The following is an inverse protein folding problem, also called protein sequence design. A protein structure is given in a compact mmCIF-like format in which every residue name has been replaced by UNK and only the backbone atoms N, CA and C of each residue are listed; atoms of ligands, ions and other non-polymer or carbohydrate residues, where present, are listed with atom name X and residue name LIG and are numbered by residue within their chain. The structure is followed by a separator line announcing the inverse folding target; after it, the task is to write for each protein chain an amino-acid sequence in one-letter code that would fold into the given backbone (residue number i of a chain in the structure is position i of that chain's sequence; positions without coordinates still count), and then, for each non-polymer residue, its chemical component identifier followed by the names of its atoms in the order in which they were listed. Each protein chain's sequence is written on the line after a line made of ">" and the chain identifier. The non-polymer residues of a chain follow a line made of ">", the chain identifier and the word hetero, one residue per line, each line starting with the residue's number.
data_IF_838892314673
#
_entry.id   IF_838892314673
#
_cell.length_a   1.000
_cell.length_b   1.000
_cell.length_c   1.000
_cell.angle_alpha   90.00
_cell.angle_beta   90.00
_cell.angle_gamma   90.00
#
_symmetry.space_group_name_H-M   'P 1'
#
loop_
_entity.id
_entity.type
_entity.pdbx_description
1 polymer ?
#
# COMPACT_ATOMS: atom_id res chain seq x y z
N UNK A 1 4.18 -6.08 -2.55
CA UNK A 1 3.50 -5.76 -1.07
C UNK A 1 4.46 -5.86 0.17
N UNK A 2 5.27 -6.98 -0.23
CA UNK A 2 6.92 -7.20 0.78
C UNK A 2 7.65 -6.56 0.84
N UNK A 3 8.24 -5.41 0.00
CA UNK A 3 8.64 -4.11 0.23
C UNK A 3 8.04 -3.17 1.29
N UNK A 4 6.82 -2.75 1.11
CA UNK A 4 6.19 -1.98 1.62
C UNK A 4 5.45 -2.48 2.88
N UNK A 5 5.86 -3.91 3.40
CA UNK A 5 5.68 -4.40 4.48
C UNK A 5 6.88 -4.25 4.91
N UNK A 6 7.94 -4.59 4.92
CA UNK A 6 9.39 -4.24 5.38
C UNK A 6 9.45 -2.93 5.48
N UNK A 7 9.36 -1.85 4.40
CA UNK A 7 9.58 -0.60 5.06
C UNK A 7 8.67 -0.24 6.28
N UNK A 8 7.39 -0.44 6.44
CA UNK A 8 6.90 -0.30 7.50
C UNK A 8 7.38 -0.82 8.74
N UNK A 9 7.62 -1.74 9.04
CA UNK A 9 8.74 -2.30 9.99
C UNK A 9 9.93 -1.16 10.32
N UNK A 10 10.42 -1.03 9.29
CA UNK A 10 11.81 -0.03 9.17
C UNK A 10 11.65 1.32 10.13
N UNK A 11 10.10 2.56 9.33
CA UNK A 11 9.34 2.78 10.09
C UNK A 11 9.39 3.74 10.93
N UNK A 12 8.49 2.45 11.78
CA UNK A 12 8.64 2.11 13.23
C UNK A 12 9.66 2.72 14.20
N UNK A 13 10.98 2.55 14.65
CA UNK A 13 11.57 3.12 14.93
C UNK A 13 12.13 4.98 14.80
N UNK A 14 12.35 4.87 13.36
CA UNK A 14 12.21 6.25 13.00
C UNK A 14 10.73 7.05 13.69
N UNK A 15 10.06 6.72 13.40
CA UNK A 15 8.89 7.22 13.73
C UNK A 15 8.96 7.95 15.43
N UNK A 16 9.23 6.53 16.46
CA UNK A 16 9.00 6.68 17.52
C UNK A 16 10.61 7.98 18.10
N UNK A 17 11.84 7.67 17.20
CA UNK A 17 12.54 8.98 17.75
C UNK A 17 12.03 10.13 16.99
N UNK A 18 11.18 10.39 16.30
CA UNK A 18 10.66 11.95 15.60
C UNK A 18 9.93 12.06 16.50
N UNK A 19 9.18 11.31 17.57
CA UNK A 19 8.17 11.54 19.02
C UNK A 19 8.83 11.77 20.02
N UNK A 20 9.98 11.52 20.47
CA UNK A 20 10.62 11.66 21.36
C UNK A 20 11.58 12.77 21.43
N UNK A 21 12.17 13.56 19.84
CA UNK A 21 12.89 14.61 19.39
C UNK A 21 11.97 15.53 18.82
N UNK A 22 10.64 15.79 19.21
CA UNK A 22 9.76 17.06 18.10
C UNK A 22 10.63 18.44 17.54
N UNK A 23 11.40 18.71 17.88
CA UNK A 23 12.86 19.83 17.45
C UNK A 23 13.36 19.36 15.89
N UNK A 24 13.25 17.89 15.42
CA UNK A 24 13.73 17.72 14.44
C UNK A 24 13.35 17.45 13.02
N UNK A 25 13.11 18.53 12.70
CA UNK A 25 12.15 18.92 11.16
C UNK A 25 12.62 17.98 10.22
N UNK A 26 14.09 18.11 10.22
CA UNK A 26 14.71 17.39 9.23
C UNK A 26 14.24 15.84 9.36
N UNK A 27 14.62 14.37 9.93
CA UNK A 27 13.88 13.24 9.87
C UNK A 27 12.55 13.00 9.70
N UNK A 28 11.75 14.23 10.54
CA UNK A 28 10.01 13.82 9.65
C UNK A 28 9.96 14.25 8.32
N UNK A 29 10.58 15.55 7.55
CA UNK A 29 10.71 15.44 6.14
C UNK A 29 11.12 14.56 5.36
N UNK A 30 12.15 13.60 5.60
CA UNK A 30 12.57 12.48 4.92
C UNK A 30 11.82 11.39 5.42
N UNK A 31 10.80 11.05 6.26
CA UNK A 31 9.81 9.87 6.60
C UNK A 31 8.73 10.21 5.60
N UNK A 32 8.62 11.67 5.21
CA UNK A 32 7.32 11.95 4.72
C UNK A 32 7.65 11.71 3.03
N UNK A 33 8.68 11.76 2.71
CA UNK A 33 9.31 11.48 1.48
C UNK A 33 8.85 10.09 1.23
N UNK A 34 9.72 9.48 1.89
CA UNK A 34 9.88 7.76 1.90
C UNK A 34 8.31 7.51 2.03
N UNK A 35 7.28 7.52 3.15
CA UNK A 35 6.22 7.20 2.80
C UNK A 35 5.16 7.40 1.84
N UNK A 36 5.65 9.23 1.29
CA UNK A 36 4.99 9.33 -0.53
C UNK A 36 5.87 7.90 -1.27
N UNK A 37 7.04 7.82 -1.41
CA UNK A 37 7.14 6.66 -2.59
C UNK A 37 6.78 5.73 -1.82
N UNK A 38 6.44 5.06 -0.71
CA UNK A 38 5.99 3.79 -0.73
C UNK A 38 4.72 3.49 -1.03
N UNK A 39 3.83 4.71 -0.46
CA UNK A 39 2.33 5.04 -1.36
C UNK A 39 2.44 4.59 -2.90
N UNK A 40 3.00 5.13 -3.52
CA UNK A 40 2.96 5.11 -4.86
C UNK A 40 3.23 3.55 -4.98
N UNK A 41 4.35 3.17 -4.68
CA UNK A 41 4.83 1.55 -5.17
C UNK A 41 3.38 0.75 -4.77
N UNK A 42 2.83 1.17 -3.28
CA UNK A 42 2.04 0.11 -2.98
C UNK A 42 0.91 0.45 -4.21
N UNK A 43 0.21 1.42 -4.61
CA UNK A 43 -0.86 1.97 -5.29
C UNK A 43 -0.73 0.89 -6.12
N UNK A 44 0.68 1.40 -7.52
CA UNK A 44 0.63 0.78 -8.35
C UNK A 44 0.36 -0.71 -7.91
N UNK A 45 1.27 -1.10 -7.35
CA UNK A 45 1.27 -2.65 -7.28
C UNK A 45 0.00 -3.35 -6.58
N UNK A 46 -1.20 -2.75 -5.83
CA UNK A 46 -2.27 -2.51 -5.79
C UNK A 46 -3.33 -2.94 -7.41
N UNK A 47 -2.98 -1.98 -7.70
CA UNK A 47 -3.75 -1.42 -9.00
C UNK A 47 -3.21 -2.90 -10.21
N UNK A 48 -1.72 -3.31 -10.30
CA UNK A 48 -1.69 -4.16 -11.55
C UNK A 48 -2.37 -5.64 -10.47
N UNK A 49 -2.19 -5.53 -9.14
CA UNK A 49 -2.71 -7.30 -8.71
C UNK A 49 -4.48 -7.34 -9.40
N UNK A 50 -4.89 -5.76 -9.35
CA UNK A 50 -6.48 -5.74 -9.23
C UNK A 50 -6.81 -6.21 -10.58
N UNK A 51 -5.95 -5.72 -11.93
CA UNK A 51 -6.08 -6.07 -13.21
C UNK A 51 -6.14 -7.71 -13.50
N UNK A 52 -5.31 -8.15 -13.04
CA UNK A 52 -5.09 -9.73 -12.94
C UNK A 52 -6.75 -10.12 -12.40
N UNK A 53 -6.54 -9.68 -10.85
CA UNK A 53 -7.72 -10.40 -10.46
C UNK A 53 -8.85 -10.53 -11.50
N UNK A 54 -9.26 -9.05 -11.67
CA UNK A 54 -10.56 -9.11 -12.80
C UNK A 54 -10.21 -9.66 -14.10
N UNK A 55 -9.36 -9.48 -14.69
CA UNK A 55 -8.66 -10.92 -15.82
C UNK A 55 -9.54 -12.49 -15.15
N UNK A 56 -8.67 -12.45 -13.83
CA UNK A 56 -9.28 -13.87 -13.82
C UNK A 56 -10.48 -14.14 -13.27
N UNK A 57 -11.33 -13.47 -12.79
CA UNK A 57 -13.11 -13.29 -13.09
C UNK A 57 -13.84 -13.53 -14.17
N UNK A 58 -13.20 -12.42 -15.16
CA UNK A 58 -13.95 -12.19 -15.67
C UNK A 58 -13.65 -12.76 -17.60
N UNK A 59 -12.25 -13.11 -17.40
CA UNK A 59 -11.37 -13.81 -18.63
C UNK A 59 -11.49 -12.85 -20.04
N UNK A 60 -11.02 -12.95 -20.67
CA UNK A 60 -10.61 -12.28 -22.31
C UNK A 60 -10.99 -12.82 -23.25
N UNK A 61 -12.32 -12.94 -24.03
CA UNK A 61 -11.66 -13.76 -25.04
C UNK A 61 -11.17 -13.57 -26.71
N UNK A 62 -10.64 -12.57 -26.73
CA UNK A 62 -9.59 -11.25 -27.90
C UNK A 62 -8.34 -11.75 -27.24
N UNK A 63 -7.22 -12.34 -26.01
CA UNK A 63 -6.34 -12.62 -25.53
C UNK A 63 -6.46 -14.34 -25.47
N UNK A 64 -7.85 -14.84 -25.44
CA UNK A 64 -7.48 -16.05 -25.17
C UNK A 64 -7.60 -17.03 -23.94
N UNK A 65 -8.10 -15.59 -23.19
CA UNK A 65 -7.57 -15.64 -21.67
C UNK A 65 -8.90 -16.34 -20.72
N UNK A 66 -8.71 -17.64 -20.49
CA UNK A 66 -10.14 -18.05 -19.44
C UNK A 66 -10.23 -17.50 -17.87
N UNK A 67 -11.71 -17.75 -17.64
CA UNK A 67 -11.92 -17.23 -16.16
C UNK A 67 -11.47 -18.34 -15.56
N UNK A 68 -10.41 -18.17 -14.76
CA UNK A 68 -9.49 -19.30 -14.27
C UNK A 68 -10.63 -19.40 -12.87
N UNK A 69 -11.23 -18.24 -12.34
CA UNK A 69 -12.05 -18.57 -10.36
C UNK A 69 -12.93 -19.21 -10.58
N UNK A 70 -13.65 -19.93 -12.31
CA UNK A 70 -14.36 -20.74 -12.11
C UNK A 70 -14.35 -22.00 -11.43
N UNK A 71 -12.71 -22.14 -11.86
CA UNK A 71 -12.25 -23.56 -11.45
C UNK A 71 -11.80 -23.50 -9.81
N UNK A 72 -10.90 -22.43 -9.72
CA UNK A 72 -10.22 -22.27 -8.55
C UNK A 72 -10.77 -21.10 -7.57
N UNK A 73 -12.46 -21.49 -6.97
CA UNK A 73 -12.99 -20.58 -6.25
C UNK A 73 -12.33 -19.89 -5.01
N UNK A 74 -11.47 -20.76 -4.06
CA UNK A 74 -10.94 -20.51 -2.85
C UNK A 74 -10.01 -19.53 -2.98
N UNK A 75 -9.04 -20.06 -4.09
CA UNK A 75 -8.27 -19.47 -4.47
C UNK A 75 -8.07 -17.74 -5.02
N UNK A 76 -9.56 -18.30 -5.24
CA UNK A 76 -9.68 -16.68 -6.21
C UNK A 76 -10.52 -15.67 -4.96
N UNK A 77 -11.03 -16.17 -4.07
CA UNK A 77 -11.58 -15.66 -3.22
C UNK A 77 -10.70 -15.15 -1.97
N UNK A 78 -9.25 -16.23 -2.10
CA UNK A 78 -8.42 -15.63 -0.98
C UNK A 78 -7.36 -14.22 -1.84
N UNK A 79 -7.42 -14.23 -2.87
CA UNK A 79 -6.55 -13.32 -3.70
C UNK A 79 -7.41 -11.88 -4.01
N UNK A 80 -8.93 -11.90 -3.99
CA UNK A 80 -9.67 -11.34 -4.40
C UNK A 80 -9.37 -9.99 -2.94
N UNK A 81 -9.49 -11.35 -1.46
CA UNK A 81 -9.53 -10.44 -0.76
C UNK A 81 -7.99 -10.24 -0.17
N UNK A 82 -6.86 -10.50 -0.21
CA UNK A 82 -5.76 -10.10 -0.37
C UNK A 82 -5.86 -8.53 -1.10
N UNK A 83 -6.13 -8.38 -2.36
CA UNK A 83 -6.30 -7.02 -2.94
C UNK A 83 -6.81 -6.03 -2.56
N UNK A 84 -8.46 -6.53 -2.02
CA UNK A 84 -8.56 -5.38 -1.08
C UNK A 84 -8.21 -5.08 -0.18
N UNK A 85 -7.29 -5.85 0.74
CA UNK A 85 -6.37 -5.71 2.04
C UNK A 85 -5.31 -4.58 1.40
N UNK A 86 -5.15 -5.05 -0.11
CA UNK A 86 -3.96 -4.22 -0.47
C UNK A 86 -4.28 -2.38 -0.44
N UNK A 87 -5.74 -2.13 -0.82
CA UNK A 87 -6.33 -1.11 -1.04
C UNK A 87 -6.06 -0.35 0.23
N UNK A 88 -7.36 -0.70 1.21
CA UNK A 88 -7.24 -0.52 2.43
C UNK A 88 -5.83 -0.13 2.99
N UNK A 89 -4.52 -1.11 2.62
CA UNK A 89 -3.37 -0.59 3.47
C UNK A 89 -2.82 0.64 2.93
N UNK A 90 -3.19 1.36 1.21
CA UNK A 90 -3.16 2.18 0.58
C UNK A 90 -3.47 3.66 1.22
N UNK A 91 -4.98 3.24 1.46
CA UNK A 91 -5.70 4.63 2.37
C UNK A 91 -5.36 4.71 3.48
N UNK A 92 -4.60 3.67 4.15
CA UNK A 92 -3.87 3.76 5.67
C UNK A 92 -2.87 4.67 5.55
N UNK A 93 -1.69 4.61 4.43
CA UNK A 93 -0.94 5.37 4.13
C UNK A 93 -1.19 6.99 4.18
N UNK A 94 -2.38 6.74 3.35
CA UNK A 94 -2.23 8.07 3.09
C UNK A 94 -2.84 9.31 4.44
N UNK A 95 -3.42 8.44 5.01
CA UNK A 95 -4.11 9.35 6.23
C UNK A 95 -2.76 8.78 7.31
N UNK A 96 -1.79 8.26 7.37
CA UNK A 96 -0.49 8.30 8.03
C UNK A 96 0.03 9.71 7.50
N UNK A 97 0.48 10.03 6.41
CA UNK A 97 0.95 10.86 5.58
C UNK A 97 0.35 12.20 5.90
N UNK A 98 -1.03 12.57 5.91
CA UNK A 98 -2.14 13.98 6.57
C UNK A 98 -1.50 13.84 7.70
N UNK A 99 -1.85 12.69 8.60
CA UNK A 99 -1.44 13.42 10.16
C UNK A 99 -0.53 13.56 10.14
N UNK A 100 0.86 13.29 9.47
CA UNK A 100 2.28 13.61 9.64
C UNK A 100 2.86 14.97 9.48
N UNK A 101 1.88 14.95 7.96
CA UNK A 101 2.04 16.84 7.56
C UNK A 101 1.61 17.73 8.33
N UNK A 102 0.54 17.56 8.77
CA UNK A 102 -0.36 18.26 9.90
C UNK A 102 0.56 18.56 10.91
N UNK A 103 0.84 17.59 11.99
CA UNK A 103 1.82 17.63 12.65
C UNK A 103 2.82 18.44 12.71
N UNK A 104 3.80 18.79 11.49
CA UNK A 104 4.79 19.54 11.15
C UNK A 104 4.59 20.94 11.00
N UNK A 105 3.37 21.32 10.21
CA UNK A 105 2.53 22.37 10.42
C UNK A 105 2.14 23.45 11.57
N UNK A 106 2.03 22.79 12.81
CA UNK A 106 1.95 22.78 13.93
C UNK A 106 3.13 23.64 14.73
N UNK A 107 3.15 25.21 15.03
CA UNK A 107 4.07 26.03 15.29
C UNK A 107 4.10 25.50 16.79
#
# INVERSE_FOLDING_TARGET
>A
MALVGGYLVLSLPFSVIAIVRPHAVGPRLFLIILDTVFLTLASASAASAASIVYLAHNGDQDTNWLAICNQFGDFCAQTSSAVVSSFIAVVVFVLLIVMSALAIGKP
#
